data_IF_234358994089
#
_entry.id   IF_234358994089
#
_cell.length_a   1.000
_cell.length_b   1.000
_cell.length_c   1.000
_cell.angle_alpha   90.00
_cell.angle_beta   90.00
_cell.angle_gamma   90.00
#
_symmetry.space_group_name_H-M   'P 1'
#
loop_
_entity.id
_entity.type
_entity.pdbx_description
1 polymer ?
#
# COMPACT_ATOMS: atom_id res chain seq x y z
N UNK A 1 12.45 1.61 -3.41
CA UNK A 1 12.71 -0.53 -3.59
C UNK A 1 11.41 -0.58 -4.06
N UNK A 2 11.42 -1.65 -4.95
CA UNK A 2 10.80 -2.63 -5.54
C UNK A 2 9.64 -3.37 -4.86
N UNK A 3 8.43 -3.21 -4.58
CA UNK A 3 7.54 -3.93 -3.48
C UNK A 3 6.85 -4.99 -4.34
N UNK A 4 6.19 -5.02 -5.22
CA UNK A 4 5.82 -5.45 -6.02
C UNK A 4 6.41 -5.77 -7.20
N UNK A 5 7.17 -6.83 -7.89
CA UNK A 5 7.36 -7.27 -9.45
C UNK A 5 6.61 -7.52 -10.13
N UNK A 6 5.41 -7.97 -9.94
CA UNK A 6 4.81 -8.40 -11.04
C UNK A 6 3.97 -7.20 -11.70
N UNK A 7 3.51 -5.86 -10.56
CA UNK A 7 2.77 -4.74 -11.29
C UNK A 7 3.86 -3.08 -11.42
N UNK A 8 5.38 -3.61 -10.87
CA UNK A 8 5.97 -2.61 -11.21
C UNK A 8 5.93 -1.74 -9.66
N UNK A 9 5.17 -2.17 -8.39
CA UNK A 9 4.96 -1.12 -7.44
C UNK A 9 6.65 -0.52 -6.95
N UNK A 10 6.43 0.40 -6.28
CA UNK A 10 7.65 0.74 -5.44
C UNK A 10 7.39 1.24 -3.84
N UNK A 11 8.06 1.16 -3.14
CA UNK A 11 8.10 2.06 -1.83
C UNK A 11 7.68 3.73 -1.35
N UNK A 12 7.65 4.22 -2.91
CA UNK A 12 7.27 5.44 -2.75
C UNK A 12 5.99 5.33 -3.49
N UNK A 13 5.48 4.83 -4.53
CA UNK A 13 4.41 4.81 -5.08
C UNK A 13 3.43 4.50 -3.68
N UNK A 14 3.55 3.21 -2.98
CA UNK A 14 2.67 2.95 -2.37
C UNK A 14 2.52 3.91 -0.58
N UNK A 15 3.34 4.57 0.11
CA UNK A 15 3.81 5.90 0.47
C UNK A 15 3.10 6.68 0.06
N UNK A 16 3.10 7.24 -1.19
CA UNK A 16 2.73 8.64 -1.70
C UNK A 16 0.65 8.54 -1.84
N UNK A 17 0.43 6.70 -2.14
CA UNK A 17 -1.00 6.59 -1.82
C UNK A 17 -1.44 6.50 -0.47
N UNK A 18 -0.62 5.87 0.62
CA UNK A 18 -0.87 5.62 1.79
C UNK A 18 -1.31 7.27 2.43
N UNK A 19 -0.29 8.11 2.38
CA UNK A 19 -0.42 9.91 2.42
C UNK A 19 -1.62 10.58 1.81
N UNK A 20 -2.48 9.59 1.38
CA UNK A 20 -3.67 10.24 0.36
C UNK A 20 -4.65 9.47 1.28
N UNK A 21 -4.72 8.85 2.26
CA UNK A 21 -5.27 8.04 2.82
C UNK A 21 -6.18 7.10 1.98
N UNK A 22 -5.37 6.58 1.25
CA UNK A 22 -6.14 5.29 0.60
C UNK A 22 -5.49 4.22 1.63
N UNK A 23 -6.45 2.80 1.17
CA UNK A 23 -5.88 1.69 2.52
C UNK A 23 -5.07 0.76 1.50
N UNK A 24 -4.85 -0.33 2.05
CA UNK A 24 -3.88 -1.41 1.22
C UNK A 24 -4.62 -1.93 0.33
N UNK A 25 -6.36 -2.19 0.07
CA UNK A 25 -7.08 -2.30 -0.72
C UNK A 25 -7.23 -2.01 -2.10
N UNK A 26 -7.31 -0.56 -1.50
CA UNK A 26 -8.05 0.53 -2.46
C UNK A 26 -6.95 0.81 -3.75
N UNK A 27 -5.11 0.63 -3.01
CA UNK A 27 -4.24 0.43 -3.66
C UNK A 27 -3.95 -0.68 -4.73
N UNK A 28 -4.32 -1.91 -4.17
CA UNK A 28 -4.65 -3.03 -4.55
C UNK A 28 -5.03 -3.12 -5.81
N UNK A 29 -6.45 -2.62 -5.85
CA UNK A 29 -7.34 -2.25 -6.87
C UNK A 29 -6.90 -1.42 -7.56
N UNK A 30 -6.42 -0.12 -7.60
CA UNK A 30 -5.87 0.68 -8.57
C UNK A 30 -4.43 0.53 -9.20
N UNK A 31 -3.70 0.01 -8.50
CA UNK A 31 -2.01 -0.39 -8.65
C UNK A 31 -2.11 -2.07 -9.04
N UNK A 32 -2.86 -2.51 -8.96
CA UNK A 32 -2.88 -4.21 -9.29
C UNK A 32 -1.90 -4.85 -8.32
N UNK A 33 -1.45 -4.30 -6.56
CA UNK A 33 -0.57 -4.73 -5.53
C UNK A 33 -0.93 -6.15 -5.15
N UNK A 34 -0.27 -7.17 -5.07
CA UNK A 34 -0.91 -8.28 -4.70
C UNK A 34 -1.67 -9.19 -5.56
N UNK A 35 -2.23 -8.52 -6.80
CA UNK A 35 -2.84 -9.69 -7.85
C UNK A 35 -2.27 -10.60 -8.68
N UNK A 36 -0.68 -10.31 -8.74
CA UNK A 36 0.09 -11.28 -9.55
C UNK A 36 0.44 -12.57 -8.48
N UNK A 37 1.55 -12.67 -8.56
CA UNK A 37 2.53 -13.89 -7.48
C UNK A 37 1.98 -13.71 -5.76
N UNK A 38 1.46 -12.64 -5.40
CA UNK A 38 0.83 -12.30 -3.92
C UNK A 38 2.03 -12.21 -3.35
N UNK A 39 3.27 -12.80 -3.10
CA UNK A 39 4.53 -12.19 -2.37
C UNK A 39 4.59 -11.35 -1.89
N UNK A 40 4.86 -10.02 -2.51
CA UNK A 40 4.65 -8.80 -1.70
C UNK A 40 3.77 -8.56 -1.02
N UNK A 41 2.54 -9.30 -0.61
CA UNK A 41 1.46 -8.51 0.60
C UNK A 41 2.10 -8.66 2.15
N UNK A 42 2.94 -9.43 2.41
CA UNK A 42 3.64 -9.23 3.48
C UNK A 42 3.80 -8.23 3.81
N UNK A 43 5.36 -7.82 3.23
CA UNK A 43 6.09 -6.67 2.71
C UNK A 43 5.26 -5.26 3.33
N UNK A 44 4.23 -5.52 1.86
CA UNK A 44 3.04 -4.54 1.70
C UNK A 44 2.31 -3.92 3.24
N UNK A 45 1.52 -4.76 3.77
CA UNK A 45 1.05 -4.73 5.39
C UNK A 45 2.07 -4.36 6.07
N UNK A 46 3.31 -4.96 6.24
CA UNK A 46 3.92 -3.98 7.41
C UNK A 46 4.93 -2.98 7.05
N UNK A 47 4.64 -2.45 5.83
CA UNK A 47 4.17 -0.77 5.54
C UNK A 47 3.25 -0.33 5.88
N UNK A 48 2.24 -0.73 5.65
CA UNK A 48 0.91 0.03 6.04
C UNK A 48 0.81 -0.09 7.52
N UNK A 49 0.98 -1.01 8.18
CA UNK A 49 1.64 -0.85 9.89
C UNK A 49 1.93 0.13 10.86
N UNK A 50 3.14 0.59 9.57
CA UNK A 50 4.35 1.68 9.84
C UNK A 50 4.02 3.00 9.62
N UNK A 51 2.86 2.69 8.31
CA UNK A 51 2.67 4.47 8.20
C UNK A 51 1.12 4.68 8.98
N UNK A 52 0.11 3.70 9.70
CA UNK A 52 -1.15 3.63 9.93
C UNK A 52 -1.29 5.02 11.00
N UNK A 53 -0.17 5.05 12.24
CA UNK A 53 0.03 5.97 12.90
C UNK A 53 -0.47 7.37 12.62
N UNK A 54 -0.38 7.72 11.35
CA UNK A 54 -0.99 9.26 10.59
C UNK A 54 -2.38 9.04 10.03
N UNK A 55 -2.55 7.79 9.63
CA UNK A 55 -4.32 7.79 8.70
C UNK A 55 -4.95 7.94 9.56
N UNK A 56 -5.24 7.05 11.03
CA UNK A 56 -6.39 7.11 12.19
C UNK A 56 -7.18 8.84 12.57
N UNK A 57 -6.76 9.36 11.75
CA UNK A 57 -6.99 11.20 12.07
C UNK A 57 -8.02 11.55 10.73
N UNK A 58 -8.34 10.88 9.91
CA UNK A 58 -8.86 11.40 8.78
C UNK A 58 -10.38 10.42 8.40
N UNK A 59 -10.62 9.59 9.06
CA UNK A 59 -11.58 8.71 8.52
C UNK A 59 -13.13 8.52 9.68
N UNK A 60 -13.26 9.71 10.51
CA UNK A 60 -14.09 10.40 10.92
C UNK A 60 -14.73 11.51 10.21
N UNK A 61 -15.53 11.48 9.43
CA UNK A 61 -16.09 12.23 8.56
C UNK A 61 -17.25 11.77 7.52
#
# INVERSE_FOLDING_TARGET
MIICVCKNVNSRQLKECLAKGMSLDDISEQMGLGTGCGRCLEYACRVVEKEAPLIARESAA
#
